data_IF_718782578344
#
_entry.id   IF_718782578344
#
_cell.length_a   1.000
_cell.length_b   1.000
_cell.length_c   1.000
_cell.angle_alpha   90.00
_cell.angle_beta   90.00
_cell.angle_gamma   90.00
#
_symmetry.space_group_name_H-M   'P 1'
#
loop_
_entity.id
_entity.type
_entity.pdbx_description
1 polymer ?
#
# COMPACT_ATOMS: atom_id res chain seq x y z
N UNK A 1 13.08 -10.14 -12.38
CA UNK A 1 13.22 -10.56 -10.86
C UNK A 1 14.86 -10.70 -9.99
N UNK A 2 14.97 -11.86 -9.97
CA UNK A 2 16.05 -11.80 -9.27
C UNK A 2 17.66 -10.79 -9.47
N UNK A 3 17.65 -10.44 -10.66
CA UNK A 3 18.72 -9.25 -10.97
C UNK A 3 18.01 -7.65 -10.39
N UNK A 4 16.65 -7.67 -10.51
CA UNK A 4 16.54 -6.13 -10.18
C UNK A 4 16.32 -5.81 -8.80
N UNK A 5 16.02 -6.86 -8.29
CA UNK A 5 15.89 -6.90 -6.57
C UNK A 5 17.37 -6.69 -6.16
N UNK A 6 18.53 -7.32 -6.83
CA UNK A 6 19.88 -6.89 -6.42
C UNK A 6 19.98 -5.48 -6.72
N UNK A 7 19.39 -4.95 -7.68
CA UNK A 7 19.56 -3.26 -8.25
C UNK A 7 18.97 -1.88 -6.73
N UNK A 8 17.89 -2.62 -6.16
CA UNK A 8 17.46 -2.19 -5.25
C UNK A 8 18.27 -1.46 -4.08
N UNK A 9 17.94 -0.30 -3.55
CA UNK A 9 18.70 -0.02 -2.20
C UNK A 9 18.56 -0.50 -0.89
N UNK A 10 19.96 -0.62 -0.38
CA UNK A 10 20.15 -1.56 0.84
C UNK A 10 19.43 -0.63 2.18
N UNK A 11 18.17 -0.56 2.12
CA UNK A 11 17.11 -0.05 3.28
C UNK A 11 16.40 -0.99 3.53
N UNK A 12 16.02 -1.23 4.66
CA UNK A 12 14.53 -2.27 4.64
C UNK A 12 13.66 -2.13 3.91
N UNK A 13 13.58 -3.25 3.06
CA UNK A 13 12.78 -3.70 1.76
C UNK A 13 11.29 -4.02 2.60
N UNK A 14 10.70 -3.84 2.73
CA UNK A 14 9.29 -4.39 3.38
C UNK A 14 8.69 -5.33 2.16
N UNK A 15 9.13 -6.66 1.91
CA UNK A 15 8.33 -7.53 0.97
C UNK A 15 7.35 -7.78 1.34
N UNK A 16 6.33 -7.36 1.55
CA UNK A 16 5.17 -7.94 2.07
C UNK A 16 3.92 -8.19 0.66
N UNK A 17 4.04 -9.28 0.19
CA UNK A 17 3.19 -9.54 -1.25
C UNK A 17 2.99 -8.65 -2.61
N UNK A 18 3.90 -7.66 -2.74
CA UNK A 18 3.65 -6.21 -4.09
C UNK A 18 4.87 -6.70 -4.88
N UNK A 19 5.73 -7.61 -4.76
CA UNK A 19 6.56 -7.74 -5.98
C UNK A 19 5.71 -9.24 -6.57
N UNK A 20 4.65 -9.70 -6.39
CA UNK A 20 4.10 -10.78 -6.94
C UNK A 20 3.60 -10.32 -8.41
N UNK A 21 3.29 -9.11 -8.21
CA UNK A 21 2.71 -8.17 -9.66
C UNK A 21 3.57 -8.12 -10.47
N UNK A 22 4.89 -8.26 -10.28
CA UNK A 22 5.99 -8.02 -11.35
C UNK A 22 6.04 -9.87 -12.13
N UNK A 23 5.67 -10.90 -11.19
CA UNK A 23 5.67 -12.11 -11.57
C UNK A 23 4.56 -12.31 -12.30
N UNK A 24 3.43 -11.78 -12.66
CA UNK A 24 2.03 -11.75 -12.72
C UNK A 24 0.57 -11.90 -12.08
N UNK A 25 1.34 -12.17 -10.46
CA UNK A 25 0.50 -13.07 -10.01
C UNK A 25 -0.21 -11.69 -8.91
N UNK A 26 -1.88 -11.56 -8.58
CA UNK A 26 -2.62 -10.52 -8.15
C UNK A 26 -1.91 -10.11 -6.78
N UNK A 27 -1.67 -9.06 -6.59
CA UNK A 27 -1.48 -8.37 -5.06
C UNK A 27 -2.18 -8.32 -3.88
N UNK A 28 -1.64 -9.69 -3.31
CA UNK A 28 -2.70 -10.38 -2.03
C UNK A 28 -2.62 -9.12 -0.74
N UNK A 29 -2.27 -8.10 -1.15
CA UNK A 29 -2.21 -6.91 0.17
C UNK A 29 -3.67 -7.05 0.82
N UNK A 30 -3.28 -7.12 1.94
CA UNK A 30 -4.81 -7.61 3.22
C UNK A 30 -4.93 -6.28 3.47
N UNK A 31 -4.13 -5.24 3.57
CA UNK A 31 -4.36 -4.09 4.17
C UNK A 31 -5.19 -2.78 3.73
N UNK A 32 -6.25 -2.87 4.68
CA UNK A 32 -7.84 -2.28 4.29
C UNK A 32 -8.24 -3.12 3.46
N UNK A 33 -8.20 -4.21 3.30
CA UNK A 33 -9.18 -5.06 2.53
C UNK A 33 -10.12 -6.34 3.82
N UNK A 34 -9.04 -6.64 3.99
CA UNK A 34 -9.13 -7.75 5.38
C UNK A 34 -8.71 -7.45 6.84
N UNK A 35 -7.51 -6.57 6.57
CA UNK A 35 -6.98 -6.26 8.17
C UNK A 35 -6.62 -4.96 8.60
N UNK A 36 -7.11 -4.41 9.69
CA UNK A 36 -6.63 -3.30 10.26
C UNK A 36 -5.74 -3.60 11.17
N UNK A 37 -5.01 -2.50 11.50
CA UNK A 37 -3.98 -2.47 12.89
C UNK A 37 -4.51 -1.11 13.30
N UNK A 38 -4.66 -0.80 14.86
CA UNK A 38 -5.05 -0.54 15.45
C UNK A 38 -3.89 0.13 16.77
N UNK A 39 -2.99 0.89 16.64
CA UNK A 39 -2.34 1.28 17.41
C UNK A 39 -2.78 1.82 18.81
N UNK A 40 -1.90 1.77 20.07
CA UNK A 40 -2.13 2.13 21.25
C UNK A 40 -2.74 3.68 21.74
N UNK A 41 -2.43 4.40 20.69
CA UNK A 41 -3.26 5.71 20.78
C UNK A 41 -4.28 6.05 19.65
N UNK A 42 -4.84 4.66 19.14
CA UNK A 42 -5.84 4.98 18.79
C UNK A 42 -5.64 4.83 16.97
N UNK A 43 -4.39 4.91 16.50
CA UNK A 43 -4.25 5.12 15.40
C UNK A 43 -4.26 4.05 14.29
N UNK A 44 -5.14 3.86 13.34
CA UNK A 44 -5.68 3.30 12.36
C UNK A 44 -4.81 3.22 11.32
N UNK A 45 -4.01 2.06 10.98
CA UNK A 45 -2.91 1.57 9.79
C UNK A 45 -3.90 0.71 8.99
N UNK A 46 -3.19 0.52 7.34
CA UNK A 46 -3.50 -0.76 6.95
C UNK A 46 -2.71 -2.01 7.24
N UNK A 47 -1.40 -1.35 7.69
CA UNK A 47 -1.00 -2.56 8.55
C UNK A 47 0.63 -1.62 9.65
N UNK A 48 1.53 -2.95 9.89
CA UNK A 48 2.17 -2.34 11.16
C UNK A 48 3.27 -1.29 10.52
N UNK A 49 3.45 -1.36 8.70
CA UNK A 49 4.98 -0.78 8.29
C UNK A 49 4.20 -0.06 7.44
N UNK A 50 2.87 0.79 7.48
CA UNK A 50 2.51 1.87 7.06
C UNK A 50 2.69 3.00 7.75
N UNK A 51 3.78 4.65 7.51
CA UNK A 51 4.59 4.96 8.46
C UNK A 51 3.37 6.16 9.16
N UNK A 52 2.21 6.21 9.00
CA UNK A 52 1.53 6.95 9.52
C UNK A 52 -0.05 6.29 9.87
N UNK A 53 -0.73 7.01 10.91
CA UNK A 53 -2.19 6.30 10.91
C UNK A 53 -3.06 7.29 9.88
N UNK A 54 -4.02 6.39 8.93
CA UNK A 54 -5.07 7.21 7.77
C UNK A 54 -6.43 7.37 8.72
N UNK A 55 -6.59 6.95 10.04
CA UNK A 55 -7.63 7.69 10.84
C UNK A 55 -7.15 7.19 12.56
N UNK A 56 -8.29 7.39 12.77
CA UNK A 56 -8.77 6.97 14.63
C UNK A 56 -9.56 6.64 14.81
N UNK A 57 -9.16 5.94 15.92
CA UNK A 57 -10.63 4.59 16.30
C UNK A 57 -11.10 6.12 17.31
N UNK A 58 -12.11 6.41 16.75
CA UNK A 58 -13.09 7.60 17.58
C UNK A 58 -14.39 6.65 18.67
N UNK A 59 -14.89 7.61 18.97
CA UNK A 59 -16.07 6.51 20.09
C UNK A 59 -17.11 6.13 19.44
N UNK A 60 -17.34 6.20 18.14
CA UNK A 60 -18.06 5.85 16.43
C UNK A 60 -17.63 4.31 16.23
N UNK A 61 -16.51 4.06 17.08
CA UNK A 61 -16.27 2.34 17.34
C UNK A 61 -15.53 2.00 15.73
N UNK A 62 -15.15 0.41 15.78
CA UNK A 62 -14.43 -0.02 14.89
C UNK A 62 -15.06 -0.30 13.41
N UNK A 63 -16.51 -0.30 13.28
CA UNK A 63 -16.92 -0.32 12.05
C UNK A 63 -16.68 1.09 11.51
N UNK A 64 -16.46 2.35 11.86
CA UNK A 64 -16.35 3.52 11.39
C UNK A 64 -14.86 3.52 10.91
N UNK A 65 -14.58 3.05 11.91
CA UNK A 65 -12.48 3.53 11.60
C UNK A 65 -11.96 2.54 10.48
N UNK A 66 -13.20 1.34 10.44
CA UNK A 66 -12.81 0.54 9.28
C UNK A 66 -13.52 0.74 7.98
N UNK A 67 -14.45 1.52 7.45
CA UNK A 67 -14.78 2.39 6.37
C UNK A 67 -13.81 3.61 6.01
N UNK A 68 -13.46 4.05 7.04
CA UNK A 68 -12.50 5.10 7.09
C UNK A 68 -11.23 4.87 6.26
N UNK A 69 -10.69 3.36 6.87
CA UNK A 69 -9.60 3.27 6.28
C UNK A 69 -9.65 2.50 4.94
N UNK A 70 -10.77 2.30 4.75
CA UNK A 70 -11.19 1.46 3.28
C UNK A 70 -11.02 2.44 1.82
N UNK A 71 -11.72 3.70 2.33
CA UNK A 71 -11.86 4.92 1.72
C UNK A 71 -10.31 5.55 1.55
N UNK A 72 -9.38 5.70 2.77
CA UNK A 72 -8.49 6.37 2.68
C UNK A 72 -7.41 5.38 1.89
N UNK A 73 -7.41 4.04 1.67
CA UNK A 73 -6.27 3.30 1.18
C UNK A 73 -7.02 3.03 -0.27
N UNK A 74 -8.27 3.54 -0.46
CA UNK A 74 -8.73 3.64 -1.97
C UNK A 74 -8.06 5.20 -2.50
N UNK A 75 -8.36 6.46 -1.97
CA UNK A 75 -7.90 7.70 -2.10
C UNK A 75 -6.01 7.18 -2.20
N UNK A 76 -5.48 6.73 -1.87
CA UNK A 76 -3.76 5.95 -2.23
C UNK A 76 -3.65 5.60 -3.24
N UNK A 77 -4.39 4.84 -3.59
CA UNK A 77 -4.60 4.51 -5.00
C UNK A 77 -5.36 4.89 -6.41
N UNK A 78 -5.88 6.17 -5.76
CA UNK A 78 -6.32 6.96 -7.37
C UNK A 78 -5.47 7.26 -7.90
N UNK A 79 -4.31 7.44 -7.99
CA UNK A 79 -3.47 7.75 -8.82
C UNK A 79 -2.67 6.52 -9.78
N UNK A 80 -3.04 5.09 -9.25
CA UNK A 80 -2.88 3.93 -9.92
C UNK A 80 -4.05 3.35 -10.34
N UNK A 81 -5.06 3.66 -10.22
CA UNK A 81 -6.42 3.07 -10.84
C UNK A 81 -6.39 2.65 -12.64
N UNK A 82 -6.22 4.21 -12.91
CA UNK A 82 -6.02 3.84 -14.39
C UNK A 82 -4.99 3.17 -15.01
N UNK A 83 -3.97 2.72 -14.13
CA UNK A 83 -2.91 1.99 -14.69
C UNK A 83 -3.67 0.57 -15.07
N UNK A 84 -2.93 0.05 -16.34
CA UNK A 84 -3.40 -1.11 -16.77
C UNK A 84 -3.10 -2.10 -16.31
N UNK A 85 -2.02 -1.88 -15.38
CA UNK A 85 -1.72 -2.98 -14.34
C UNK A 85 -2.48 -3.37 -13.12
N UNK A 86 -2.87 -2.23 -12.58
CA UNK A 86 -3.79 -2.39 -11.83
C UNK A 86 -4.01 -3.33 -10.98
N UNK A 87 -5.15 -4.37 -12.19
CA UNK A 87 -5.96 -5.72 -11.91
C UNK A 87 -4.46 -6.14 -11.19
N UNK A 88 -3.14 -6.09 -11.41
CA UNK A 88 -2.42 -6.85 -10.91
C UNK A 88 -1.56 -7.14 -9.62
N UNK A 89 -1.13 -5.35 -9.78
CA UNK A 89 -0.41 -5.18 -8.84
C UNK A 89 -1.18 -4.47 -7.27
N UNK A 90 -2.36 -3.86 -7.86
CA UNK A 90 -3.54 -3.32 -6.75
C UNK A 90 -2.74 -2.05 -6.48
N UNK A 91 -2.24 -1.07 -7.10
CA UNK A 91 -0.94 0.08 -6.74
C UNK A 91 0.10 0.18 -5.66
N UNK A 92 0.89 -1.53 -5.34
CA UNK A 92 2.05 -1.78 -5.19
C UNK A 92 1.42 -1.63 -3.47
N UNK A 93 2.81 -2.07 -2.65
CA UNK A 93 2.59 -2.05 -1.04
C UNK A 93 2.20 -0.18 -0.42
N UNK A 94 1.07 -0.39 0.11
CA UNK A 94 1.00 1.09 0.71
C UNK A 94 2.04 1.51 1.29
N UNK A 95 2.81 0.77 2.22
CA UNK A 95 3.84 1.48 2.87
C UNK A 95 5.15 2.00 2.26
N UNK A 96 5.53 1.76 1.29
CA UNK A 96 6.31 2.48 -0.70
C UNK A 96 5.88 3.47 -0.78
N UNK A 97 4.62 3.60 -0.70
CA UNK A 97 3.72 4.83 -1.59
C UNK A 97 4.54 6.01 -0.76
N UNK A 98 5.07 6.78 -2.18
CA UNK A 98 5.41 8.22 -1.98
C UNK A 98 3.72 9.58 -1.59
N UNK A 99 4.75 10.96 -1.37
CA UNK A 99 3.73 11.71 -1.25
C UNK A 99 2.68 11.41 -2.23
N UNK A 100 3.13 11.63 -3.61
CA UNK A 100 2.13 11.53 -4.49
C UNK A 100 1.25 10.49 -5.28
N UNK A 101 1.23 9.55 -4.26
CA UNK A 101 0.43 8.03 -4.50
C UNK A 101 0.86 6.92 -4.81
N UNK A 102 1.55 7.44 -5.69
CA UNK A 102 2.70 6.20 -6.55
C UNK A 102 3.34 5.34 -6.05
N UNK A 103 3.51 4.06 -5.75
CA UNK A 103 4.57 3.31 -5.16
C UNK A 103 6.06 3.55 -5.60
N UNK A 104 6.98 3.31 -5.02
CA UNK A 104 8.34 3.80 -5.16
C UNK A 104 9.13 2.88 -6.24
N UNK A 105 8.84 1.57 -6.05
CA UNK A 105 9.33 0.68 -6.88
C UNK A 105 8.37 0.66 -8.14
N UNK A 106 7.71 1.12 -8.57
CA UNK A 106 6.54 1.13 -9.60
C UNK A 106 7.41 1.10 -10.67
N UNK A 107 7.42 -0.22 -11.69
CA UNK A 107 8.07 0.36 -13.09
C UNK A 107 7.75 1.02 -13.99
N UNK A 108 6.49 1.20 -14.08
CA UNK A 108 5.66 1.99 -14.82
C UNK A 108 5.78 3.39 -14.19
N UNK A 109 6.67 3.93 -13.42
CA UNK A 109 6.47 5.30 -13.01
C UNK A 109 7.10 6.26 -14.18
N UNK A 110 6.46 6.60 -14.89
CA UNK A 110 7.41 7.94 -15.99
C UNK A 110 7.41 9.24 -15.23
N UNK A 111 8.14 9.13 -13.78
CA UNK A 111 9.23 9.85 -13.21
C UNK A 111 10.07 9.60 -14.03
N UNK A 112 10.65 9.55 -14.80
CA UNK A 112 12.24 9.32 -15.38
C UNK A 112 12.81 8.97 -16.89
N UNK A 113 11.59 8.81 -17.75
CA UNK A 113 11.92 9.57 -19.17
C UNK A 113 11.57 10.94 -19.67
#
# INVERSE_FOLDING_TARGET
MLRELCALPLQEIIIDTPLLGLSGWPNLCSGGRLVMFIDVDGGVKPCPYFPYPLCHLDGEGVAKAWRCLQREVANLNASCSSCSQFASCGGGCLANKTKSGKEYYCPYNEVGK
#
